data_IF_422106566774
#
_entry.id   IF_422106566774
#
_cell.length_a   1.000
_cell.length_b   1.000
_cell.length_c   1.000
_cell.angle_alpha   90.00
_cell.angle_beta   90.00
_cell.angle_gamma   90.00
#
_symmetry.space_group_name_H-M   'P 1'
#
loop_
_entity.id
_entity.type
_entity.pdbx_description
1 polymer ?
#
# COMPACT_ATOMS: atom_id res chain seq x y z
N UNK A 1 25.57 24.11 16.63
CA UNK A 1 24.80 24.36 15.39
C UNK A 1 24.03 22.48 15.64
N UNK A 2 22.60 23.05 15.99
CA UNK A 2 21.44 22.57 16.47
C UNK A 2 20.85 21.04 15.45
N UNK A 3 21.28 20.16 15.86
CA UNK A 3 20.57 18.92 15.07
C UNK A 3 19.29 19.31 14.34
N UNK A 4 19.24 19.19 13.09
CA UNK A 4 18.16 19.15 12.20
C UNK A 4 17.80 17.75 12.55
N UNK A 5 16.86 17.56 13.56
CA UNK A 5 15.97 16.41 14.04
C UNK A 5 14.71 15.94 12.74
N UNK A 6 14.89 15.31 11.50
CA UNK A 6 14.70 14.94 10.77
C UNK A 6 13.08 13.96 11.47
N UNK A 7 12.01 15.10 11.34
CA UNK A 7 11.03 14.65 11.88
C UNK A 7 10.38 13.20 11.09
N UNK A 8 10.81 12.43 11.60
CA UNK A 8 10.10 11.32 11.20
C UNK A 8 9.21 10.84 10.07
N UNK A 9 9.26 9.84 8.96
CA UNK A 9 8.22 10.58 8.36
C UNK A 9 7.21 10.24 7.73
N UNK A 10 6.04 11.28 8.65
CA UNK A 10 4.51 11.14 8.77
C UNK A 10 3.79 9.86 7.58
N UNK A 11 2.87 9.03 8.53
CA UNK A 11 2.38 8.13 7.47
C UNK A 11 1.62 8.51 6.39
N UNK A 12 1.78 8.80 5.48
CA UNK A 12 1.19 9.05 4.27
C UNK A 12 -0.41 8.67 4.53
N UNK A 13 -1.16 9.37 4.59
CA UNK A 13 -2.81 9.04 4.67
C UNK A 13 -2.83 8.82 3.01
N UNK A 14 -2.86 7.73 2.77
CA UNK A 14 -3.68 7.53 1.33
C UNK A 14 -4.59 7.05 0.66
N UNK A 15 -5.27 5.96 1.55
CA UNK A 15 -6.55 5.02 1.63
C UNK A 15 -8.07 5.86 1.98
N UNK A 16 -8.80 5.99 1.43
CA UNK A 16 -10.23 6.18 2.26
C UNK A 16 -11.10 4.85 2.89
N UNK A 17 -10.85 5.10 4.79
CA UNK A 17 -12.10 4.11 5.05
C UNK A 17 -13.30 4.39 4.33
N UNK A 18 -13.68 2.50 3.81
CA UNK A 18 -14.71 2.55 3.21
C UNK A 18 -16.35 2.63 4.14
N UNK A 19 -15.92 2.47 5.22
CA UNK A 19 -17.21 2.83 6.55
C UNK A 19 -17.61 4.03 6.64
N UNK A 20 -16.74 4.91 6.89
CA UNK A 20 -16.83 6.34 7.42
C UNK A 20 -16.42 7.13 6.26
N UNK A 21 -15.53 6.51 5.35
CA UNK A 21 -14.79 8.08 4.33
C UNK A 21 -13.39 8.71 5.11
N UNK A 22 -13.36 8.88 6.37
CA UNK A 22 -11.98 9.19 6.71
C UNK A 22 -10.87 8.57 5.82
N UNK A 23 -9.87 9.42 5.86
CA UNK A 23 -8.29 9.22 5.29
C UNK A 23 -7.71 8.25 6.09
N UNK A 24 -7.55 7.38 5.86
CA UNK A 24 -7.00 6.26 6.80
C UNK A 24 -5.27 6.13 6.19
N UNK A 25 -4.29 6.25 7.79
CA UNK A 25 -2.45 6.02 7.51
C UNK A 25 -2.43 4.24 7.11
N UNK A 26 -1.72 4.64 6.17
CA UNK A 26 -1.31 3.36 5.40
C UNK A 26 -0.35 2.68 6.29
N UNK A 27 -0.95 1.20 5.84
CA UNK A 27 -0.81 0.27 7.17
C UNK A 27 -0.86 -0.26 7.99
N UNK A 28 -2.25 0.88 8.66
CA UNK A 28 -3.07 0.62 9.50
C UNK A 28 -3.78 -0.86 9.70
N UNK A 29 -4.31 -1.65 10.37
CA UNK A 29 -4.92 -2.38 10.42
C UNK A 29 -6.42 -1.92 10.71
N UNK A 30 -6.32 -0.71 11.08
CA UNK A 30 -7.96 -0.79 11.76
C UNK A 30 -8.06 1.18 11.42
N UNK A 31 -9.20 1.27 11.23
CA UNK A 31 -9.61 3.50 10.59
C UNK A 31 -9.17 3.81 12.47
N UNK A 32 -8.54 4.53 12.44
CA UNK A 32 -8.33 5.61 13.35
C UNK A 32 -9.21 6.58 13.85
N UNK A 33 -10.54 7.10 13.07
CA UNK A 33 -11.57 7.78 12.95
C UNK A 33 -12.93 6.57 13.63
N UNK A 34 -12.91 5.46 12.85
CA UNK A 34 -14.39 4.81 13.18
C UNK A 34 -13.81 3.37 14.15
N UNK A 35 -13.09 2.80 13.82
CA UNK A 35 -12.22 1.55 14.55
C UNK A 35 -12.68 0.74 13.33
N UNK A 36 -12.98 0.81 12.70
CA UNK A 36 -13.53 -0.76 11.06
C UNK A 36 -12.46 -1.10 10.58
N UNK A 37 -12.19 -2.31 10.19
CA UNK A 37 -11.02 -3.08 9.54
C UNK A 37 -11.16 -2.22 8.65
N UNK A 38 -9.00 -2.30 8.18
CA UNK A 38 -8.81 -1.21 6.88
C UNK A 38 -8.94 -2.72 5.89
N UNK A 39 -9.03 -2.25 4.90
CA UNK A 39 -9.09 -3.01 3.83
C UNK A 39 -7.71 -3.65 3.31
N UNK A 40 -8.26 -4.92 2.61
CA UNK A 40 -6.74 -5.40 2.34
C UNK A 40 -5.94 -5.02 1.41
N UNK A 41 -6.02 -3.63 0.80
CA UNK A 41 -5.23 -2.80 0.06
C UNK A 41 -4.35 -1.72 0.65
N UNK A 42 -5.06 -1.42 2.19
CA UNK A 42 -4.47 -0.85 2.97
C UNK A 42 -2.67 -1.44 3.55
N UNK A 43 -2.95 -2.87 3.52
CA UNK A 43 -1.72 -3.47 4.42
C UNK A 43 -0.67 -3.46 3.80
N UNK A 44 0.63 -3.30 4.51
CA UNK A 44 2.00 -2.89 3.75
C UNK A 44 2.53 -3.73 2.81
N UNK A 45 2.00 -5.43 2.59
CA UNK A 45 2.29 -6.19 2.16
C UNK A 45 1.54 -6.12 0.91
N UNK A 46 0.64 -5.86 0.87
CA UNK A 46 -0.30 -5.77 -0.27
C UNK A 46 0.41 -5.38 -1.71
N UNK A 47 0.48 -4.40 -1.48
CA UNK A 47 1.06 -3.27 -2.84
C UNK A 47 2.46 -3.97 -3.72
N UNK A 48 3.73 -4.56 -2.94
CA UNK A 48 4.46 -5.24 -3.56
C UNK A 48 4.03 -6.57 -4.02
N UNK A 49 3.38 -7.25 -3.28
CA UNK A 49 2.97 -8.59 -3.60
C UNK A 49 1.90 -8.45 -5.08
N UNK A 50 1.46 -7.68 -4.87
CA UNK A 50 0.58 -7.28 -6.28
C UNK A 50 1.44 -6.83 -7.52
N UNK A 51 2.05 -6.08 -7.15
CA UNK A 51 3.41 -5.76 -8.26
C UNK A 51 4.43 -7.03 -8.85
N UNK A 52 4.52 -7.82 -7.61
CA UNK A 52 5.52 -8.50 -8.05
C UNK A 52 4.88 -9.85 -8.61
N UNK A 53 3.43 -10.17 -8.35
CA UNK A 53 2.61 -10.87 -9.17
C UNK A 53 2.14 -10.29 -10.62
N UNK A 54 2.01 -8.95 -11.13
CA UNK A 54 1.69 -8.25 -12.38
C UNK A 54 3.28 -8.80 -13.11
N UNK A 55 4.15 -8.54 -12.15
CA UNK A 55 5.46 -8.35 -13.36
C UNK A 55 5.51 -9.95 -13.59
N UNK A 56 5.54 -10.81 -12.62
CA UNK A 56 5.50 -12.15 -13.59
C UNK A 56 4.50 -12.66 -14.27
N UNK A 57 2.94 -12.17 -14.24
CA UNK A 57 2.55 -12.29 -15.74
C UNK A 57 3.03 -12.25 -16.79
N UNK A 58 3.39 -10.12 -16.70
CA UNK A 58 3.53 -9.49 -18.12
C UNK A 58 5.14 -10.37 -18.07
N UNK A 59 5.82 -10.65 -17.58
CA UNK A 59 7.21 -11.12 -18.01
C UNK A 59 7.27 -13.06 -18.31
N UNK A 60 5.75 -13.82 -18.10
CA UNK A 60 5.20 -14.71 -18.70
C UNK A 60 4.89 -14.97 -20.03
N UNK A 61 4.26 -13.85 -20.44
CA UNK A 61 3.19 -13.45 -21.72
C UNK A 61 4.71 -13.00 -22.52
N UNK A 62 5.03 -11.67 -21.69
CA UNK A 62 6.32 -12.05 -23.30
C UNK A 62 7.45 -13.05 -23.15
N UNK A 63 7.79 -13.62 -22.61
CA UNK A 63 8.43 -14.90 -22.61
C UNK A 63 7.68 -16.10 -24.11
N UNK A 64 6.36 -16.16 -23.86
CA UNK A 64 5.38 -16.58 -24.44
C UNK A 64 5.28 -16.03 -26.17
N UNK A 65 5.23 -15.04 -26.07
CA UNK A 65 5.14 -14.07 -27.45
C UNK A 65 6.66 -14.00 -28.19
N UNK A 66 7.88 -14.58 -27.61
CA UNK A 66 9.25 -14.65 -28.06
C UNK A 66 9.43 -16.07 -28.44
N UNK A 67 9.17 -16.82 -27.54
CA UNK A 67 9.30 -18.25 -27.84
C UNK A 67 8.29 -18.92 -28.87
N UNK A 68 7.09 -18.39 -29.26
CA UNK A 68 6.18 -18.79 -29.90
C UNK A 68 5.95 -18.10 -31.43
#
# INVERSE_FOLDING_TARGET
MSVNEKAPPQPEKKFGCPACGAKMTFGLARCDSCGEEAPIYNRRAFWPLFYASLAAVVLALVAWLVIG
#
